data_IF_611496342029
#
_entry.id   IF_611496342029
#
_cell.length_a   1.000
_cell.length_b   1.000
_cell.length_c   1.000
_cell.angle_alpha   90.00
_cell.angle_beta   90.00
_cell.angle_gamma   90.00
#
_symmetry.space_group_name_H-M   'P 1'
#
loop_
_entity.id
_entity.type
_entity.pdbx_description
1 polymer ?
#
# COMPACT_ATOMS: atom_id res chain seq x y z
N UNK A 1 36.98 2.83 -0.16
CA UNK A 1 36.28 3.96 0.15
C UNK A 1 34.94 2.87 0.28
N UNK A 2 34.95 2.11 1.54
CA UNK A 2 33.53 1.63 2.34
C UNK A 2 32.62 2.84 2.38
N UNK A 3 31.29 3.42 1.57
CA UNK A 3 30.52 3.95 2.47
C UNK A 3 29.89 3.02 2.91
N UNK A 4 30.03 2.93 4.44
CA UNK A 4 29.03 2.91 5.57
C UNK A 4 27.94 3.14 5.12
N UNK A 5 26.94 2.86 4.86
CA UNK A 5 25.80 3.49 4.17
C UNK A 5 24.86 2.82 5.87
N UNK A 6 24.76 4.18 7.01
CA UNK A 6 24.43 3.71 8.22
C UNK A 6 22.99 3.45 8.04
N UNK A 7 22.30 2.21 7.58
CA UNK A 7 20.75 2.29 7.32
C UNK A 7 20.45 2.89 8.88
N UNK A 8 19.72 3.99 9.27
CA UNK A 8 18.65 4.07 10.22
C UNK A 8 17.50 2.93 10.13
N UNK A 9 17.58 1.60 10.09
CA UNK A 9 17.20 0.48 10.06
C UNK A 9 15.56 0.81 10.95
N UNK A 10 15.71 1.71 11.91
CA UNK A 10 14.85 1.89 12.67
C UNK A 10 14.08 2.72 12.47
N UNK A 11 14.38 3.81 11.87
CA UNK A 11 13.62 4.75 10.96
C UNK A 11 12.72 4.10 10.08
N UNK A 12 13.40 3.32 9.13
CA UNK A 12 12.63 2.78 8.03
C UNK A 12 11.80 2.04 8.21
N UNK A 13 11.72 1.09 9.37
CA UNK A 13 10.77 -0.01 9.54
C UNK A 13 9.72 0.79 10.10
N UNK A 14 9.52 2.03 10.78
CA UNK A 14 8.81 2.77 11.23
C UNK A 14 7.88 3.51 10.33
N UNK A 15 8.99 4.05 9.34
CA UNK A 15 8.36 4.92 8.33
C UNK A 15 7.19 3.40 7.08
N UNK A 16 7.29 2.81 7.14
CA UNK A 16 7.12 1.39 6.48
C UNK A 16 5.81 0.86 7.60
N UNK A 17 5.55 0.63 8.54
CA UNK A 17 4.46 0.70 9.41
C UNK A 17 3.55 1.62 9.20
N UNK A 18 3.82 3.35 9.43
CA UNK A 18 2.87 3.94 9.19
C UNK A 18 2.33 4.47 7.86
N UNK A 19 3.15 4.00 6.67
CA UNK A 19 2.70 3.86 5.69
C UNK A 19 1.63 2.59 4.90
N UNK A 20 1.39 1.46 6.00
CA UNK A 20 1.02 0.23 5.98
C UNK A 20 -0.29 0.56 6.70
N UNK A 21 -0.14 1.49 7.87
CA UNK A 21 -1.37 1.74 8.61
C UNK A 21 -2.21 3.03 7.90
N UNK A 22 -1.64 3.73 7.32
CA UNK A 22 -2.67 4.68 6.53
C UNK A 22 -3.05 3.76 5.24
N UNK A 23 -2.08 3.27 4.47
CA UNK A 23 -3.02 2.50 3.11
C UNK A 23 -4.11 1.17 3.90
N UNK A 24 -4.11 0.90 4.96
CA UNK A 24 -5.06 -0.33 5.97
C UNK A 24 -6.32 0.43 5.81
N UNK A 25 -6.01 2.39 6.61
CA UNK A 25 -7.22 2.99 6.87
C UNK A 25 -7.41 3.71 5.31
N UNK A 26 -7.44 3.10 4.63
CA UNK A 26 -7.97 3.61 2.98
C UNK A 26 -9.14 2.60 2.77
N UNK A 27 -10.30 3.07 3.15
CA UNK A 27 -11.66 2.44 2.93
C UNK A 27 -12.50 2.84 1.77
N UNK A 28 -12.94 2.47 0.68
CA UNK A 28 -13.49 3.18 -0.44
C UNK A 28 -14.64 2.02 -0.06
N UNK A 29 -16.24 2.74 0.54
CA UNK A 29 -17.40 2.79 0.83
C UNK A 29 -17.88 1.92 -0.61
N UNK A 30 -18.51 0.78 -1.19
CA UNK A 30 -19.16 0.57 -2.20
C UNK A 30 -19.91 1.10 -3.01
N UNK A 31 -20.65 1.51 -4.12
CA UNK A 31 -21.23 2.60 -3.98
C UNK A 31 -22.65 1.34 -3.71
N UNK A 32 -24.02 2.39 -3.12
CA UNK A 32 -25.13 1.82 -2.42
C UNK A 32 -25.92 2.13 -3.63
N UNK A 33 -26.19 1.16 -3.81
CA UNK A 33 -27.43 0.60 -5.06
C UNK A 33 -28.34 0.66 -4.23
N UNK A 34 -28.84 0.55 -3.45
CA UNK A 34 -30.32 0.51 -2.63
C UNK A 34 -30.70 2.15 -2.26
N UNK A 35 -29.71 2.83 -2.68
CA UNK A 35 -30.57 4.35 -2.32
C UNK A 35 -30.74 5.00 -3.63
N UNK A 36 -30.72 4.47 -4.95
CA UNK A 36 -30.99 4.73 -6.51
C UNK A 36 -32.42 4.23 -6.23
N UNK A 37 -33.29 3.57 -5.98
CA UNK A 37 -34.42 3.18 -5.94
C UNK A 37 -34.84 2.60 -6.97
N UNK A 38 -36.17 3.13 -7.74
CA UNK A 38 -36.38 2.39 -8.60
C UNK A 38 -36.09 3.03 -10.04
N UNK A 39 -35.09 4.07 -10.42
CA UNK A 39 -34.42 5.16 -10.69
C UNK A 39 -33.32 4.55 -11.85
N UNK A 40 -33.79 3.81 -12.94
CA UNK A 40 -32.83 2.89 -13.62
C UNK A 40 -32.39 3.98 -14.81
N UNK A 41 -32.04 4.97 -14.35
CA UNK A 41 -31.42 5.82 -15.77
C UNK A 41 -30.39 5.28 -16.12
N UNK A 42 -29.77 5.36 -17.72
CA UNK A 42 -29.00 4.69 -18.03
C UNK A 42 -27.39 5.57 -17.97
N UNK A 43 -27.53 6.93 -16.77
CA UNK A 43 -26.98 7.70 -15.73
C UNK A 43 -26.28 6.96 -14.56
N UNK A 44 -27.54 6.60 -14.12
CA UNK A 44 -27.21 5.67 -12.48
C UNK A 44 -26.12 4.55 -13.01
N UNK A 45 -26.69 3.80 -14.24
CA UNK A 45 -26.03 2.43 -14.09
C UNK A 45 -24.37 2.68 -14.58
N UNK A 46 -24.22 3.89 -15.49
CA UNK A 46 -23.14 4.13 -15.54
C UNK A 46 -21.78 4.89 -14.35
N UNK A 47 -22.94 5.62 -13.44
CA UNK A 47 -22.11 5.55 -12.44
C UNK A 47 -21.66 4.70 -11.41
N UNK A 48 -23.01 3.76 -11.32
CA UNK A 48 -22.33 2.79 -10.28
C UNK A 48 -21.18 1.84 -10.96
N UNK A 49 -21.42 1.56 -12.40
CA UNK A 49 -20.00 1.12 -12.55
C UNK A 49 -19.25 1.49 -12.36
N UNK A 50 -18.30 2.96 -12.90
CA UNK A 50 -17.47 4.03 -12.51
C UNK A 50 -16.96 3.92 -11.35
N UNK A 51 -17.92 3.99 -9.72
CA UNK A 51 -17.83 3.57 -8.49
C UNK A 51 -16.88 2.62 -7.93
N UNK A 52 -17.88 1.16 -8.81
CA UNK A 52 -17.55 -0.06 -8.78
C UNK A 52 -15.31 0.26 -9.43
N UNK A 53 -15.50 0.22 -10.78
CA UNK A 53 -14.42 0.53 -11.21
C UNK A 53 -13.18 1.22 -10.36
N UNK A 54 -13.46 2.85 -10.16
CA UNK A 54 -13.17 3.33 -8.91
C UNK A 54 -12.25 2.44 -7.68
N UNK A 55 -13.47 1.62 -7.30
CA UNK A 55 -13.22 1.24 -6.18
C UNK A 55 -11.86 0.05 -6.31
N UNK A 56 -12.28 -0.61 -7.58
CA UNK A 56 -11.21 -1.55 -8.27
C UNK A 56 -9.83 -1.26 -8.33
N UNK A 57 -9.69 0.00 -8.95
CA UNK A 57 -8.61 0.87 -9.22
C UNK A 57 -7.93 0.94 -8.07
N UNK A 58 -8.30 1.33 -7.04
CA UNK A 58 -7.80 1.44 -5.31
C UNK A 58 -7.57 0.46 -4.49
N UNK A 59 -8.21 -0.89 -4.46
CA UNK A 59 -8.03 -1.97 -4.30
C UNK A 59 -6.63 -2.78 -5.10
N UNK A 60 -6.43 -2.30 -6.16
CA UNK A 60 -4.86 -2.99 -6.88
C UNK A 60 -4.12 -1.61 -6.46
N UNK A 61 -4.12 -0.05 -6.35
CA UNK A 61 -3.20 0.19 -5.87
C UNK A 61 -2.73 -0.37 -4.70
N UNK A 62 -3.75 -0.67 -3.61
CA UNK A 62 -3.82 -1.34 -2.05
C UNK A 62 -2.85 -1.94 -2.51
N UNK A 63 -2.96 -3.27 -3.21
CA UNK A 63 -2.04 -4.23 -2.96
C UNK A 63 -0.41 -3.90 -3.82
N UNK A 64 -0.31 -3.44 -4.65
CA UNK A 64 0.68 -3.06 -4.93
C UNK A 64 1.66 -2.28 -4.22
N UNK A 65 1.06 -1.56 -3.61
CA UNK A 65 1.64 -0.43 -2.43
C UNK A 65 2.20 -1.81 -1.46
N UNK A 66 1.30 -2.55 -0.84
CA UNK A 66 1.80 -3.58 -0.13
C UNK A 66 3.04 -4.06 -0.37
N UNK A 67 2.67 -5.12 -1.25
CA UNK A 67 3.87 -5.58 -2.11
C UNK A 67 5.09 -4.58 -1.96
N UNK A 68 5.12 -3.57 -2.56
CA UNK A 68 6.27 -2.80 -2.28
C UNK A 68 6.89 -2.38 -0.93
N UNK A 69 6.25 -2.14 0.23
CA UNK A 69 6.38 -2.12 1.43
C UNK A 69 7.04 -3.54 1.85
N UNK A 70 6.47 -5.03 1.63
CA UNK A 70 7.30 -6.10 1.96
C UNK A 70 8.28 -5.81 1.30
N UNK A 71 8.49 -5.71 0.21
CA UNK A 71 10.05 -5.74 -0.69
C UNK A 71 11.26 -4.82 0.02
N UNK A 72 10.40 -3.56 0.19
CA UNK A 72 11.39 -2.94 0.96
C UNK A 72 11.71 -2.90 2.39
N UNK A 73 10.87 -3.72 3.11
CA UNK A 73 11.23 -4.32 4.31
C UNK A 73 12.48 -5.43 4.33
N UNK A 74 11.69 -6.47 3.61
CA UNK A 74 12.96 -7.81 2.95
C UNK A 74 14.49 -7.21 2.93
N UNK A 75 14.52 -6.08 1.36
CA UNK A 75 15.79 -5.18 1.49
C UNK A 75 16.57 -4.38 2.52
N UNK A 76 15.64 -4.15 3.22
CA UNK A 76 16.05 -3.52 5.02
C UNK A 76 16.76 -4.32 5.59
N UNK A 77 16.43 -5.56 5.88
CA UNK A 77 16.43 -7.00 6.88
C UNK A 77 17.80 -7.02 5.82
N UNK A 78 17.58 -7.34 4.67
CA UNK A 78 19.00 -7.91 3.97
C UNK A 78 20.31 -7.06 4.34
N UNK A 79 19.87 -5.53 4.10
CA UNK A 79 21.49 -4.83 4.48
C UNK A 79 21.73 -4.81 5.74
N UNK A 80 20.76 -4.81 6.99
CA UNK A 80 21.29 -5.16 8.25
C UNK A 80 22.06 -6.32 8.11
N UNK A 81 21.39 -7.37 7.73
CA UNK A 81 22.48 -8.30 7.84
C UNK A 81 24.02 -8.72 7.01
N UNK A 82 23.69 -7.79 6.17
CA UNK A 82 25.11 -7.79 4.90
C UNK A 82 26.07 -6.44 6.05
N UNK A 83 25.65 -5.54 6.77
CA UNK A 83 26.16 -4.50 7.42
C UNK A 83 26.79 -5.75 9.14
N UNK A 84 25.78 -6.21 9.49
CA UNK A 84 26.34 -7.15 10.53
C UNK A 84 27.26 -8.30 10.66
N UNK A 85 27.36 -8.97 9.21
CA UNK A 85 28.37 -9.95 8.43
C UNK A 85 29.55 -9.24 8.27
N UNK A 86 29.71 -7.82 7.71
CA UNK A 86 30.83 -7.46 7.44
C UNK A 86 31.84 -6.61 9.22
N UNK A 87 30.55 -6.40 9.40
CA UNK A 87 31.02 -6.22 11.43
C UNK A 87 31.86 -6.83 12.30
N UNK A 88 31.84 -8.24 11.60
CA UNK A 88 31.50 -9.60 12.31
C UNK A 88 33.13 -9.83 11.38
N UNK A 89 33.71 -9.88 10.74
CA UNK A 89 34.71 -10.09 10.02
C UNK A 89 35.74 -9.05 10.54
#
# INVERSE_FOLDING_TARGET
MSKTIKLNHGAVMKQLDQVKSALDSLSLQGPSAGSLGQNKLDFTAKWLEREETIRDMVNQYKEAVQKNIEDTRSNVDSLKEQDEAIARK
#
